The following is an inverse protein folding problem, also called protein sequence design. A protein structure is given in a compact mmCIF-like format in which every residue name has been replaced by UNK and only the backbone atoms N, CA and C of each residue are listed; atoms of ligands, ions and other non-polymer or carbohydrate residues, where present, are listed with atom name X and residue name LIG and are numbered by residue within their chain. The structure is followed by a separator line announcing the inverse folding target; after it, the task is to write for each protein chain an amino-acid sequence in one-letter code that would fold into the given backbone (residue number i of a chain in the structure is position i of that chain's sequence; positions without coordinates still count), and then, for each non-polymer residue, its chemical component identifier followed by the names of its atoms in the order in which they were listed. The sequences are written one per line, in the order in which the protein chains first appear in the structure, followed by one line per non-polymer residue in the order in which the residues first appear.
data_IF_006336437067
#
_entry.id   IF_006336437067
#
_cell.length_a   1.000
_cell.length_b   1.000
_cell.length_c   1.000
_cell.angle_alpha   90.00
_cell.angle_beta   90.00
_cell.angle_gamma   90.00
#
_symmetry.space_group_name_H-M   'P 1'
#
loop_
_entity.id
_entity.type
_entity.pdbx_description
1 polymer ?
#
# COMPACT_ATOMS: atom_id res chain seq x y z
N UNK A 1 10.63 0.91 -37.17
CA UNK A 1 10.88 1.73 -36.78
C UNK A 1 10.69 3.34 -36.75
N UNK A 2 9.41 3.48 -35.86
CA UNK A 2 9.29 4.93 -35.42
C UNK A 2 9.91 5.44 -35.28
N UNK A 3 9.77 6.48 -35.88
CA UNK A 3 10.97 8.33 -35.57
C UNK A 3 10.27 8.72 -34.61
N UNK A 4 10.95 8.44 -33.00
CA UNK A 4 10.64 9.18 -31.97
C UNK A 4 11.51 10.14 -31.53
N UNK A 5 12.22 11.05 -32.55
CA UNK A 5 13.05 12.07 -32.53
C UNK A 5 12.62 13.48 -32.30
N UNK A 6 11.12 13.62 -32.12
CA UNK A 6 10.13 14.57 -32.44
C UNK A 6 9.12 14.92 -31.54
N UNK A 7 9.13 13.70 -30.37
CA UNK A 7 7.97 13.03 -29.76
C UNK A 7 8.58 13.85 -28.56
N UNK A 8 7.72 14.68 -27.93
CA UNK A 8 7.76 15.20 -26.70
C UNK A 8 6.55 14.53 -25.64
N UNK A 9 6.66 14.53 -24.37
CA UNK A 9 5.43 13.97 -23.42
C UNK A 9 5.26 15.28 -23.31
N UNK A 10 3.65 15.56 -23.27
CA UNK A 10 2.85 16.66 -22.74
C UNK A 10 2.67 16.35 -20.88
N UNK A 11 3.01 17.51 -20.29
CA UNK A 11 2.45 16.72 -18.70
C UNK A 11 0.56 17.39 -18.78
N UNK A 12 0.32 16.17 -18.55
CA UNK A 12 -1.35 16.10 -18.70
C UNK A 12 -1.91 17.01 -18.02
N UNK A 13 -1.59 17.28 -16.88
CA UNK A 13 -1.85 18.45 -15.82
C UNK A 13 -1.70 19.76 -16.61
N UNK A 14 -0.98 19.60 -17.36
CA UNK A 14 -0.94 20.90 -18.32
C UNK A 14 -1.97 21.41 -18.91
N UNK A 15 -2.49 19.94 -19.25
CA UNK A 15 -3.86 20.61 -20.53
C UNK A 15 -5.40 20.38 -20.46
N UNK A 16 -5.27 19.28 -18.66
CA UNK A 16 -5.76 18.82 -18.15
C UNK A 16 -5.72 19.26 -16.74
N UNK A 17 -5.69 20.46 -15.91
CA UNK A 17 -5.78 20.78 -14.77
C UNK A 17 -6.83 20.13 -14.01
N UNK A 18 -7.91 19.59 -14.03
CA UNK A 18 -9.34 19.22 -13.49
C UNK A 18 -8.89 17.95 -13.21
N UNK A 19 -7.79 16.99 -13.72
CA UNK A 19 -7.12 15.96 -13.17
C UNK A 19 -6.35 15.57 -12.40
N UNK A 20 -5.18 16.93 -12.17
CA UNK A 20 -4.78 16.88 -11.15
C UNK A 20 -4.31 17.38 -10.24
N UNK A 21 -4.04 16.90 -9.20
CA UNK A 21 -3.40 17.27 -7.58
C UNK A 21 -2.82 17.96 -7.02
N UNK A 22 -2.52 18.72 -5.93
CA UNK A 22 -1.45 19.49 -5.49
C UNK A 22 -1.36 18.79 -4.43
N UNK A 23 0.11 18.47 -4.16
CA UNK A 23 1.05 18.10 -3.07
C UNK A 23 0.37 17.52 -1.69
N UNK A 24 -0.59 18.53 -1.33
CA UNK A 24 -1.08 18.36 -0.04
C UNK A 24 -2.38 17.45 -0.17
N UNK A 25 -3.22 16.87 -1.49
CA UNK A 25 -4.70 16.26 -2.24
C UNK A 25 -3.52 14.32 -2.49
N UNK A 26 -2.15 14.74 -2.01
CA UNK A 26 -1.87 13.80 -2.56
C UNK A 26 -1.52 12.58 -1.17
N UNK A 27 -1.98 13.11 0.35
CA UNK A 27 -1.53 12.48 1.49
C UNK A 27 -2.47 12.80 2.29
N UNK A 28 -3.38 13.81 2.39
CA UNK A 28 -4.73 14.09 3.01
C UNK A 28 -6.25 13.61 2.53
N UNK A 29 -7.20 13.41 3.37
CA UNK A 29 -8.34 13.11 2.27
C UNK A 29 -9.06 14.83 2.05
N UNK A 30 -9.88 14.70 0.57
CA UNK A 30 -10.35 16.37 -0.05
C UNK A 30 -11.50 16.19 1.21
N UNK A 31 -12.26 15.38 1.93
CA UNK A 31 -13.25 15.64 2.61
C UNK A 31 -13.08 15.40 4.24
N UNK A 32 -12.52 15.97 4.88
CA UNK A 32 -12.43 15.87 6.59
C UNK A 32 -12.74 17.30 7.08
N UNK A 33 -13.75 16.91 7.96
CA UNK A 33 -14.78 18.08 8.43
C UNK A 33 -14.05 18.02 9.62
N UNK A 34 -13.94 17.68 10.70
CA UNK A 34 -13.00 17.04 12.04
C UNK A 34 -11.78 17.66 11.93
N UNK A 35 -10.66 17.42 11.02
CA UNK A 35 -9.47 17.46 11.05
C UNK A 35 -8.62 16.24 11.22
N UNK A 36 -9.74 15.04 11.60
CA UNK A 36 -8.95 13.75 12.40
C UNK A 36 -8.13 12.97 11.17
N UNK A 37 -8.04 13.17 9.73
CA UNK A 37 -7.43 12.49 8.84
C UNK A 37 -7.89 11.45 7.93
N UNK A 38 -9.29 10.63 8.77
CA UNK A 38 -9.95 9.99 8.09
C UNK A 38 -11.15 11.16 7.17
N UNK A 39 -11.98 9.93 6.77
CA UNK A 39 -12.95 10.47 5.91
C UNK A 39 -14.23 9.27 5.53
N UNK A 40 -15.50 9.77 5.27
CA UNK A 40 -16.87 9.75 5.40
C UNK A 40 -17.26 9.35 3.63
N UNK A 41 -16.14 9.78 3.31
CA UNK A 41 -16.00 9.51 1.36
C UNK A 41 -15.10 8.54 1.44
N UNK A 42 -15.08 7.37 0.28
CA UNK A 42 -14.54 6.44 -0.78
C UNK A 42 -12.92 7.18 -1.18
N UNK A 43 -13.28 7.82 -2.56
CA UNK A 43 -11.99 7.97 -2.86
C UNK A 43 -11.35 9.14 -2.70
N UNK A 44 -10.71 9.77 -3.54
CA UNK A 44 -9.40 11.03 -3.04
C UNK A 44 -9.12 11.32 -1.69
N UNK A 45 -7.82 10.12 -1.36
CA UNK A 45 -7.35 10.24 -0.10
C UNK A 45 -8.56 9.61 1.28
N UNK A 46 -9.78 9.30 1.02
CA UNK A 46 -10.56 9.11 1.78
C UNK A 46 -10.92 7.17 2.09
N UNK A 47 -11.89 6.92 2.50
CA UNK A 47 -12.03 5.05 3.11
C UNK A 47 -11.68 4.48 2.17
N UNK A 48 -11.35 4.29 1.28
CA UNK A 48 -10.33 3.32 0.29
C UNK A 48 -9.27 2.99 0.95
N UNK A 49 -8.25 4.44 1.67
CA UNK A 49 -6.89 4.63 2.07
C UNK A 49 -6.63 4.77 3.39
N UNK A 50 -8.21 5.25 3.92
CA UNK A 50 -7.65 4.61 5.55
C UNK A 50 -9.49 4.15 6.06
N UNK A 51 -9.18 3.48 7.24
CA UNK A 51 -10.85 3.28 7.62
C UNK A 51 -11.71 4.26 7.61
N UNK A 52 -13.06 4.05 7.27
CA UNK A 52 -14.19 5.43 7.02
C UNK A 52 -14.32 5.59 8.73
N UNK A 53 -14.43 7.20 8.74
CA UNK A 53 -14.63 7.73 9.59
C UNK A 53 -16.37 7.45 10.15
N UNK A 54 -16.35 7.15 10.90
CA UNK A 54 -18.03 6.79 11.72
C UNK A 54 -18.63 8.09 12.17
N UNK A 55 -17.54 9.33 12.26
CA UNK A 55 -18.37 10.66 12.69
C UNK A 55 -17.49 11.94 12.56
N UNK A 56 -17.57 12.48 11.07
CA UNK A 56 -16.71 13.43 10.40
C UNK A 56 -17.30 14.44 10.88
N UNK A 57 -17.26 15.31 11.95
CA UNK A 57 -17.60 15.96 13.00
C UNK A 57 -17.04 15.60 14.27
N UNK A 58 -16.65 15.06 15.12
CA UNK A 58 -15.97 15.15 16.08
C UNK A 58 -14.28 14.14 16.07
N UNK A 59 -13.62 15.11 16.22
CA UNK A 59 -12.12 14.80 15.84
C UNK A 59 -11.49 13.76 17.02
N UNK A 60 -12.22 13.56 18.13
CA UNK A 60 -12.10 12.56 18.70
C UNK A 60 -12.41 10.95 18.42
N UNK A 61 -13.22 10.96 17.43
CA UNK A 61 -13.85 9.56 16.60
C UNK A 61 -13.01 9.10 15.58
N UNK A 62 -12.28 8.35 15.71
CA UNK A 62 -11.87 7.55 14.25
C UNK A 62 -10.96 6.14 14.73
N UNK A 63 -11.23 5.46 13.34
CA UNK A 63 -10.33 4.10 13.57
C UNK A 63 -9.03 4.31 14.47
N UNK A 64 -9.20 3.18 15.58
CA UNK A 64 -7.85 2.56 15.81
C UNK A 64 -7.92 3.82 17.14
N UNK A 65 -8.77 4.15 17.89
CA UNK A 65 -8.82 5.10 19.24
C UNK A 65 -8.64 3.55 19.95
N UNK A 66 -8.71 3.62 20.98
CA UNK A 66 -8.72 2.92 22.34
C UNK A 66 -9.49 3.67 23.31
N UNK A 67 -10.57 2.93 23.29
CA UNK A 67 -11.71 3.42 23.66
C UNK A 67 -12.86 1.92 24.72
N UNK A 68 -13.76 2.46 25.49
CA UNK A 68 -14.31 1.07 25.61
C UNK A 68 -15.98 1.77 24.94
N UNK A 69 -16.45 2.71 24.37
CA UNK A 69 -17.75 2.38 24.15
C UNK A 69 -19.14 1.70 24.62
N UNK A 70 -18.83 2.58 25.78
CA UNK A 70 -20.35 2.08 26.23
C UNK A 70 -21.71 2.81 25.67
N UNK A 71 -21.60 3.85 25.42
CA UNK A 71 -22.43 4.73 24.31
C UNK A 71 -22.26 4.90 23.10
N UNK A 72 -21.74 5.57 22.28
CA UNK A 72 -21.04 5.58 20.90
C UNK A 72 -19.53 4.98 20.60
N UNK A 73 -19.83 4.58 19.55
CA UNK A 73 -18.35 4.20 19.09
C UNK A 73 -17.54 4.83 18.54
N UNK A 74 -16.44 5.48 19.16
CA UNK A 74 -15.41 6.09 19.25
C UNK A 74 -13.91 6.02 18.64
N UNK A 75 -14.23 4.15 17.84
CA UNK A 75 -13.11 4.12 17.43
C UNK A 75 -13.45 3.24 16.24
N UNK A 76 -14.57 3.41 15.71
CA UNK A 76 -15.27 3.05 14.34
C UNK A 76 -15.26 1.46 14.44
N UNK A 77 -14.91 0.70 15.10
CA UNK A 77 -14.91 -0.72 14.59
C UNK A 77 -16.42 -1.46 14.92
N UNK A 78 -17.35 -0.78 14.63
CA UNK A 78 -18.44 -1.17 14.89
C UNK A 78 -19.44 -1.95 15.96
N UNK A 79 -18.66 -1.92 17.26
CA UNK A 79 -18.22 -2.60 18.88
C UNK A 79 -18.91 -1.44 19.66
N UNK A 80 -19.77 -0.77 20.05
CA UNK A 80 -20.56 -0.31 20.99
C UNK A 80 -22.07 -0.83 21.99
N UNK A 81 -21.83 0.08 23.09
CA UNK A 81 -23.35 -0.62 23.86
C UNK A 81 -22.93 -1.56 25.00
N UNK A 82 -23.55 -1.50 25.84
CA UNK A 82 -23.62 -2.38 27.21
C UNK A 82 -24.41 -3.36 26.95
N UNK A 83 -23.98 -4.41 27.63
CA UNK A 83 -24.38 -5.88 27.46
C UNK A 83 -25.72 -5.91 28.84
N UNK A 84 -26.87 -5.40 28.37
CA UNK A 84 -28.04 -5.62 29.46
C UNK A 84 -28.13 -6.70 30.85
N UNK A 85 -27.73 -7.23 30.28
CA UNK A 85 -27.98 -8.56 31.86
C UNK A 85 -26.11 -8.30 32.70
N UNK A 86 -25.32 -7.55 32.36
CA UNK A 86 -24.07 -7.62 32.89
C UNK A 86 -23.80 -5.89 33.43
N UNK A 87 -24.43 -5.14 32.34
CA UNK A 87 -24.15 -3.39 32.68
C UNK A 87 -22.45 -2.86 31.83
N UNK A 88 -21.76 -4.38 31.82
CA UNK A 88 -20.44 -4.18 31.41
C UNK A 88 -20.52 -3.92 29.70
N UNK A 89 -19.63 -2.40 29.06
CA UNK A 89 -19.25 -2.65 27.94
C UNK A 89 -18.59 -3.85 27.06
N UNK A 90 -19.15 -3.68 25.92
CA UNK A 90 -19.17 -5.13 25.16
C UNK A 90 -17.69 -4.89 24.70
N UNK A 91 -17.36 -3.89 24.31
CA UNK A 91 -15.60 -3.32 24.15
C UNK A 91 -14.44 -3.87 25.43
N UNK A 92 -15.12 -3.72 25.83
CA UNK A 92 -14.10 -3.70 27.87
C UNK A 92 -14.14 -4.82 27.40
N UNK A 93 -15.28 -5.83 27.48
CA UNK A 93 -15.51 -7.59 27.50
C UNK A 93 -14.53 -8.21 26.20
N UNK A 94 -14.90 -7.82 25.11
CA UNK A 94 -14.37 -8.68 23.80
C UNK A 94 -12.94 -7.85 23.36
N UNK A 95 -12.72 -6.84 23.63
CA UNK A 95 -11.75 -6.31 23.19
C UNK A 95 -10.12 -6.16 23.98
N UNK A 96 -10.89 -5.02 25.41
CA UNK A 96 -9.50 -4.85 25.95
C UNK A 96 -8.07 -6.07 26.09
N UNK A 97 -8.81 -7.10 26.31
CA UNK A 97 -7.68 -8.54 26.24
C UNK A 97 -7.07 -9.10 25.35
N UNK A 98 -7.46 -8.62 24.37
CA UNK A 98 -7.51 -9.17 22.65
C UNK A 98 -6.17 -8.49 21.53
N UNK A 99 -5.51 -7.58 22.34
CA UNK A 99 -4.33 -6.91 22.06
C UNK A 99 -4.48 -5.98 20.91
N UNK A 100 -5.59 -5.39 20.22
CA UNK A 100 -5.97 -4.49 18.89
C UNK A 100 -5.23 -3.80 18.87
N UNK A 101 -4.76 -3.77 17.14
CA UNK A 101 -3.76 -3.01 16.21
C UNK A 101 -3.60 -2.75 15.27
N UNK A 102 -3.63 -1.06 14.99
CA UNK A 102 -3.53 -1.09 13.75
C UNK A 102 -2.80 -1.33 12.44
N UNK A 103 -2.84 -1.44 11.48
CA UNK A 103 -2.18 -1.39 9.86
C UNK A 103 -1.64 -0.18 9.36
N UNK A 104 -0.44 0.57 8.91
CA UNK A 104 -0.24 1.54 8.41
C UNK A 104 0.81 1.35 7.44
N UNK A 105 0.78 1.75 6.21
CA UNK A 105 2.42 1.31 5.36
C UNK A 105 2.10 2.61 4.69
N UNK A 106 3.38 3.15 4.60
CA UNK A 106 4.17 4.66 3.90
C UNK A 106 5.11 3.49 2.56
N UNK A 107 4.65 3.98 1.31
CA UNK A 107 5.02 3.52 0.57
C UNK A 107 4.97 4.07 -1.47
N UNK A 108 5.19 3.49 -1.60
CA UNK A 108 4.98 4.08 -3.14
C UNK A 108 3.83 3.07 -4.07
N UNK A 109 4.07 3.44 -5.32
CA UNK A 109 3.16 2.55 -6.21
C UNK A 109 2.47 1.17 -5.83
N UNK A 110 3.33 0.37 -5.42
CA UNK A 110 3.36 -1.25 -5.29
C UNK A 110 2.23 -0.94 -3.89
N UNK A 111 2.35 -0.09 -2.62
CA UNK A 111 1.84 0.26 -1.17
C UNK A 111 0.24 0.54 -1.74
N UNK A 112 0.19 1.21 -2.47
CA UNK A 112 -1.04 2.18 -3.08
C UNK A 112 -1.41 0.72 -4.38
N UNK A 113 -1.06 -0.18 -4.62
CA UNK A 113 -1.25 -0.92 -5.82
C UNK A 113 -1.97 -0.42 -6.89
N UNK A 114 -1.23 0.61 -7.69
CA UNK A 114 -1.33 1.10 -8.54
C UNK A 114 -1.80 -0.12 -9.80
N UNK A 115 -2.57 0.08 -11.08
CA UNK A 115 -2.33 -0.54 -12.23
C UNK A 115 -3.93 0.20 -12.78
N UNK A 116 -3.14 0.06 -14.22
CA UNK A 116 -4.36 0.64 -15.47
C UNK A 116 -5.33 -0.57 -15.54
N UNK A 117 -6.44 -0.59 -15.73
CA UNK A 117 -7.59 -1.62 -16.33
C UNK A 117 -6.64 -2.06 -17.50
N UNK A 118 -6.53 -3.25 -18.32
CA UNK A 118 -6.21 -3.68 -19.81
C UNK A 118 -7.41 -3.18 -20.77
N UNK A 119 -9.14 -3.22 -19.98
CA UNK A 119 -10.05 -2.84 -21.04
C UNK A 119 -9.99 -1.42 -21.57
N UNK A 120 -8.81 -0.70 -20.87
CA UNK A 120 -8.86 0.46 -21.56
C UNK A 120 -7.69 0.74 -22.71
N UNK A 121 -7.45 -0.44 -22.77
CA UNK A 121 -6.04 -0.10 -23.95
C UNK A 121 -6.19 -1.23 -25.27
N UNK A 122 -7.05 -2.33 -24.47
CA UNK A 122 -7.31 -3.36 -25.70
C UNK A 122 -8.76 -2.73 -26.43
N UNK A 123 -8.53 -2.80 -27.82
CA UNK A 123 -9.57 -2.62 -28.21
C UNK A 123 -10.64 -3.11 -28.88
N UNK A 124 -10.62 -4.24 -28.81
CA UNK A 124 -11.79 -5.31 -28.27
C UNK A 124 -12.49 -5.11 -27.33
N UNK A 125 -11.47 -5.10 -26.12
CA UNK A 125 -12.75 -5.16 -24.89
C UNK A 125 -13.35 -3.76 -24.35
N UNK A 126 -12.82 -2.68 -24.97
CA UNK A 126 -13.42 -0.88 -25.12
C UNK A 126 -15.01 -1.63 -25.15
N UNK A 127 -16.01 -1.16 -24.28
CA UNK A 127 -17.11 -0.99 -24.31
C UNK A 127 -17.78 -0.27 -23.08
N UNK A 128 -18.64 0.31 -22.91
CA UNK A 128 -19.21 0.67 -21.75
C UNK A 128 -18.86 0.02 -20.48
N UNK A 129 -18.83 -1.40 -20.28
CA UNK A 129 -18.52 -1.47 -19.42
C UNK A 129 -17.05 -1.56 -19.10
N UNK A 130 -16.02 -1.67 -19.73
CA UNK A 130 -14.81 -1.16 -19.87
C UNK A 130 -14.62 -0.15 -18.79
N UNK A 131 -15.22 0.84 -18.88
CA UNK A 131 -15.44 2.14 -18.04
C UNK A 131 -15.82 2.09 -16.89
N UNK A 132 -16.84 1.36 -16.54
CA UNK A 132 -17.95 1.09 -15.18
C UNK A 132 -17.28 1.84 -14.27
N UNK A 133 -15.93 1.98 -13.53
CA UNK A 133 -15.37 2.31 -12.71
C UNK A 133 -14.62 3.83 -12.77
N UNK A 134 -14.45 4.07 -14.05
CA UNK A 134 -13.37 5.49 -14.39
C UNK A 134 -13.88 6.35 -13.11
N UNK A 135 -14.51 7.27 -13.37
CA UNK A 135 -14.37 8.35 -12.15
C UNK A 135 -13.98 7.75 -10.40
N UNK A 136 -13.99 6.44 -10.09
CA UNK A 136 -13.07 5.82 -9.14
C UNK A 136 -11.75 5.99 -9.23
N UNK A 137 -11.75 5.27 -10.44
CA UNK A 137 -10.10 4.95 -10.89
C UNK A 137 -9.26 6.29 -10.46
N UNK A 138 -9.69 7.07 -11.29
CA UNK A 138 -9.05 8.58 -11.93
C UNK A 138 -9.01 9.45 -10.41
N UNK A 139 -10.31 9.50 -9.41
CA UNK A 139 -10.07 9.43 -8.20
C UNK A 139 -9.09 9.34 -6.96
N UNK A 140 -8.65 7.89 -7.53
CA UNK A 140 -7.83 7.23 -7.12
C UNK A 140 -6.63 6.80 -7.37
N UNK A 141 -6.34 7.98 -8.97
CA UNK A 141 -5.09 7.89 -9.41
C UNK A 141 -4.72 6.63 -9.87
N UNK A 142 -5.10 5.67 -10.69
CA UNK A 142 -5.22 4.51 -10.75
C UNK A 142 -4.98 3.66 -9.81
N UNK A 143 -4.60 4.03 -8.38
CA UNK A 143 -4.41 2.93 -6.87
C UNK A 143 -5.68 2.23 -6.88
N UNK A 144 -5.05 1.33 -6.12
CA UNK A 144 -6.25 0.46 -5.61
C UNK A 144 -6.28 -0.20 -3.93
N UNK A 145 -6.10 0.67 -3.52
CA UNK A 145 -5.72 0.83 -2.40
C UNK A 145 -6.47 0.04 -1.25
N UNK A 146 -8.22 -0.27 -1.82
CA UNK A 146 -8.94 -1.10 -0.88
C UNK A 146 -8.65 -2.51 -1.34
N UNK A 147 -7.81 -2.97 -2.27
CA UNK A 147 -7.25 -4.19 -2.90
C UNK A 147 -5.75 -4.45 -3.02
N UNK A 148 -5.27 -3.39 -2.25
CA UNK A 148 -3.89 -3.79 -1.57
C UNK A 148 -3.11 -4.83 -0.81
N UNK A 149 -1.77 -5.03 -1.05
CA UNK A 149 -1.37 -6.24 -0.23
C UNK A 149 -1.12 -6.36 1.25
N UNK A 150 -1.33 -4.96 1.73
CA UNK A 150 -0.92 -4.34 3.02
C UNK A 150 -2.61 -3.60 3.75
N UNK A 151 -3.34 -3.20 3.13
CA UNK A 151 -4.69 -2.49 3.61
C UNK A 151 -5.77 -2.97 2.93
N UNK A 152 -6.29 -3.33 2.22
CA UNK A 152 -7.37 -3.93 1.15
C UNK A 152 -8.20 -4.99 1.50
N UNK A 153 -9.07 -4.18 1.76
CA UNK A 153 -10.25 -4.36 2.52
C UNK A 153 -11.48 -5.44 1.64
N UNK A 154 -11.72 -5.41 0.37
CA UNK A 154 -12.42 -4.82 -0.52
C UNK A 154 -12.77 -6.24 -1.21
N UNK A 155 -13.60 -6.67 -1.93
CA UNK A 155 -13.66 -7.88 -2.79
C UNK A 155 -13.97 -7.54 -3.98
N UNK A 156 -12.33 -7.89 -4.52
CA UNK A 156 -12.12 -7.94 -5.96
C UNK A 156 -13.00 -8.11 -7.26
N UNK A 157 -14.14 -8.72 -6.73
CA UNK A 157 -15.89 -8.82 -7.80
C UNK A 157 -16.07 -7.72 -7.81
N UNK A 158 -16.16 -7.20 -7.37
CA UNK A 158 -17.24 -5.97 -6.98
C UNK A 158 -16.47 -4.66 -8.30
N UNK A 159 -15.59 -4.52 -8.56
CA UNK A 159 -14.25 -3.98 -9.90
C UNK A 159 -14.36 -4.44 -10.95
N UNK A 160 -15.27 -5.74 -10.90
CA UNK A 160 -15.33 -5.92 -12.32
C UNK A 160 -15.59 -5.15 -13.94
N UNK A 161 -15.30 -5.00 -14.74
CA UNK A 161 -14.45 -6.29 -15.62
C UNK A 161 -12.64 -5.59 -14.89
N UNK A 162 -12.54 -4.29 -14.64
CA UNK A 162 -11.49 -3.78 -14.63
C UNK A 162 -10.61 -4.85 -13.29
N UNK A 163 -10.32 -5.04 -12.37
CA UNK A 163 -9.71 -5.90 -11.53
C UNK A 163 -10.57 -7.48 -11.68
N UNK A 164 -9.42 -8.10 -11.63
CA UNK A 164 -9.30 -9.57 -11.45
C UNK A 164 -8.66 -10.25 -10.90
N UNK A 165 -9.06 -11.70 -10.14
CA UNK A 165 -7.94 -12.53 -9.15
C UNK A 165 -8.67 -11.81 -7.41
N UNK A 166 -7.88 -12.81 -6.92
CA UNK A 166 -7.95 -12.99 -5.58
C UNK A 166 -7.63 -11.70 -4.82
N UNK A 167 -8.35 -11.33 -3.62
CA UNK A 167 -8.00 -10.45 -2.53
C UNK A 167 -7.54 -11.19 -1.45
N UNK A 168 -6.09 -10.70 -1.13
CA UNK A 168 -5.77 -11.03 0.21
C UNK A 168 -4.73 -9.97 0.94
N UNK A 169 -5.18 -9.30 1.95
CA UNK A 169 -4.28 -8.47 2.61
C UNK A 169 -4.17 -8.81 3.93
N UNK A 170 -2.76 -8.55 4.85
CA UNK A 170 -2.29 -8.01 5.79
C UNK A 170 -3.56 -7.52 6.51
N UNK A 171 -3.89 -6.71 6.35
CA UNK A 171 -5.21 -6.09 7.25
C UNK A 171 -6.73 -6.93 7.32
N UNK A 172 -6.75 -7.32 5.97
CA UNK A 172 -7.82 -8.64 6.05
C UNK A 172 -7.75 -9.57 7.29
N UNK A 173 -6.52 -10.48 7.31
CA UNK A 173 -6.19 -11.45 8.14
C UNK A 173 -6.39 -10.92 9.51
N UNK A 174 -5.56 -9.75 9.49
CA UNK A 174 -5.81 -9.00 10.92
C UNK A 174 -6.96 -9.44 11.74
N UNK A 175 -8.06 -8.44 11.14
CA UNK A 175 -9.17 -8.36 11.03
C UNK A 175 -9.87 -9.28 11.47
N UNK A 176 -9.95 -10.62 10.41
CA UNK A 176 -10.62 -12.14 10.90
C UNK A 176 -9.44 -12.86 11.94
N UNK A 177 -9.15 -12.41 12.13
CA UNK A 177 -8.25 -13.10 13.79
C UNK A 177 -8.67 -12.30 15.27
N UNK A 178 -8.68 -10.77 14.91
CA UNK A 178 -9.28 -10.18 16.22
C UNK A 178 -10.08 -8.93 15.24
N UNK A 179 -11.60 -9.05 14.92
CA UNK A 179 -12.67 -8.48 14.50
C UNK A 179 -12.49 -6.60 15.51
N UNK A 180 -11.99 -6.46 16.31
CA UNK A 180 -11.65 -5.55 17.27
C UNK A 180 -10.43 -4.70 16.10
N UNK A 181 -10.14 -4.84 15.37
CA UNK A 181 -9.31 -4.47 14.29
C UNK A 181 -9.63 -3.42 13.05
N UNK A 182 -11.18 -3.86 13.14
CA UNK A 182 -12.01 -3.32 11.79
C UNK A 182 -11.77 -1.72 11.70
N UNK A 183 -12.03 -1.20 10.63
CA UNK A 183 -11.25 -0.13 10.10
C UNK A 183 -10.26 0.21 10.43
N UNK A 184 -9.10 -0.20 11.30
CA UNK A 184 -7.86 0.24 11.61
C UNK A 184 -6.61 -0.16 10.77
N UNK A 185 -7.07 0.86 9.55
CA UNK A 185 -5.81 0.88 8.13
C UNK A 185 -5.89 2.00 7.81
N UNK A 186 -4.17 1.97 7.53
CA UNK A 186 -3.88 3.36 6.76
C UNK A 186 -3.09 3.14 5.39
N UNK A 187 -3.29 3.77 4.25
CA UNK A 187 -2.40 3.73 3.28
C UNK A 187 -2.18 4.86 3.15
N UNK A 188 -1.24 5.23 3.11
CA UNK A 188 -0.16 6.14 2.51
C UNK A 188 0.46 6.40 0.90
N UNK A 189 0.49 4.93 0.58
CA UNK A 189 1.10 4.69 -0.81
C UNK A 189 1.03 6.13 -1.80
N UNK A 190 1.78 6.51 -2.10
CA UNK A 190 2.17 7.55 -2.93
C UNK A 190 2.92 7.10 -4.29
N UNK A 191 2.86 7.35 -5.13
CA UNK A 191 3.37 7.08 -7.09
C UNK A 191 4.46 7.86 -7.02
N UNK A 192 5.72 7.00 -7.41
CA UNK A 192 6.94 7.66 -7.46
C UNK A 192 7.22 8.32 -5.99
N UNK A 193 7.02 7.49 -4.84
CA UNK A 193 7.40 8.29 -3.62
C UNK A 193 8.77 7.15 -3.55
N UNK A 194 9.32 8.03 -3.00
CA UNK A 194 11.07 7.08 -2.26
C UNK A 194 10.90 7.37 -0.66
N UNK A 195 12.31 7.18 -0.41
CA UNK A 195 12.60 7.02 1.08
C UNK A 195 12.91 8.64 1.67
N UNK A 196 12.92 9.59 0.29
CA UNK A 196 12.87 10.64 0.45
C UNK A 196 11.79 11.42 1.32
N UNK A 197 10.24 10.64 0.70
CA UNK A 197 9.36 11.65 1.00
C UNK A 197 8.84 10.86 2.66
N UNK A 198 9.67 9.86 2.93
CA UNK A 198 8.98 8.82 4.24
C UNK A 198 8.44 9.94 5.95
N UNK A 199 9.76 11.16 5.68
CA UNK A 199 9.57 11.83 6.79
C UNK A 199 8.24 12.76 6.06
N UNK A 200 7.61 13.84 5.34
CA UNK A 200 6.71 14.11 5.16
C UNK A 200 5.43 12.99 5.35
N UNK A 201 5.30 12.21 4.97
CA UNK A 201 4.13 11.03 5.08
C UNK A 201 4.00 10.55 6.50
N UNK A 202 5.13 10.34 7.27
CA UNK A 202 5.15 10.26 8.38
C UNK A 202 3.65 11.84 9.46
N UNK A 203 4.25 12.75 9.05
CA UNK A 203 3.59 13.76 9.20
C UNK A 203 1.96 13.64 9.20
N UNK A 204 1.47 12.65 8.31
CA UNK A 204 0.19 12.64 8.05
C UNK A 204 -0.17 10.95 8.56
N UNK A 205 0.60 10.37 9.32
CA UNK A 205 0.10 9.41 10.12
C UNK A 205 -1.16 9.06 11.33
N UNK A 206 -2.05 9.35 11.40
CA UNK A 206 -3.32 9.45 12.27
C UNK A 206 -2.91 8.51 13.44
N UNK A 207 -1.94 8.28 14.49
CA UNK A 207 -1.90 7.76 15.42
C UNK A 207 -0.79 8.17 16.63
N UNK A 208 -1.40 9.36 17.26
CA UNK A 208 -0.78 10.11 18.67
C UNK A 208 -0.84 9.37 19.76
N UNK A 209 0.65 9.00 19.82
CA UNK A 209 0.75 8.39 21.57
C UNK A 209 0.17 9.27 22.24
N UNK A 210 -0.18 10.74 22.18
CA UNK A 210 -0.50 11.51 23.24
C UNK A 210 -2.23 11.44 23.91
N UNK A 211 -2.92 10.68 22.85
CA UNK A 211 -3.86 10.48 23.00
C UNK A 211 -4.52 8.98 23.27
N UNK A 212 -5.80 8.79 23.49
CA UNK A 212 -5.51 6.83 23.75
C UNK A 212 -5.81 6.25 22.21
N UNK A 213 -4.97 5.98 22.08
CA UNK A 213 -4.76 4.93 20.33
C UNK A 213 -4.04 3.60 20.25
N UNK A 214 -4.38 2.88 19.93
CA UNK A 214 -4.19 1.48 20.37
C UNK A 214 -2.65 1.79 19.47
N UNK A 215 -1.86 0.52 20.07
CA UNK A 215 -0.75 0.31 18.79
C UNK A 215 -0.83 0.14 17.29
N UNK A 216 0.56 0.23 16.57
CA UNK A 216 0.42 0.04 14.67
C UNK A 216 1.23 -0.69 14.33
N UNK A 217 0.59 -2.30 13.19
CA UNK A 217 2.36 -1.97 12.64
C UNK A 217 2.46 -1.54 11.54
N UNK A 218 3.64 -1.10 11.31
CA UNK A 218 3.83 0.50 10.45
C UNK A 218 5.04 -0.19 9.23
N UNK A 219 4.25 -0.22 8.30
CA UNK A 219 5.49 -0.66 6.99
C UNK A 219 6.02 0.60 6.27
N UNK A 220 7.37 0.63 6.04
CA UNK A 220 7.68 1.29 5.63
C UNK A 220 8.24 0.16 4.30
N UNK A 221 7.60 0.63 2.62
CA UNK A 221 7.37 -0.07 1.45
C UNK A 221 8.02 0.91 0.36
N UNK A 222 9.50 1.27 0.55
CA UNK A 222 9.68 1.41 -0.59
C UNK A 222 10.65 0.88 -1.45
N UNK A 223 10.32 0.11 -2.03
CA UNK A 223 10.24 -1.13 -2.78
C UNK A 223 11.16 -1.15 -4.18
N UNK A 224 11.27 -0.08 -5.06
CA UNK A 224 11.25 0.23 -6.46
C UNK A 224 11.94 1.93 -6.64
N UNK A 225 11.54 2.58 -6.14
CA UNK A 225 11.39 3.96 -6.81
C UNK A 225 13.13 4.69 -6.41
N UNK A 226 13.60 4.19 -5.52
CA UNK A 226 15.09 4.63 -4.62
C UNK A 226 16.02 4.37 -5.88
N UNK A 227 16.09 3.48 -7.09
CA UNK A 227 17.04 2.78 -7.70
C UNK A 227 16.29 2.94 -9.50
N UNK A 228 14.92 3.45 -9.22
CA UNK A 228 14.26 3.23 -10.54
C UNK A 228 14.91 4.63 -11.99
N UNK A 229 15.34 5.49 -11.39
CA UNK A 229 15.67 6.13 -11.97
C UNK A 229 17.10 5.98 -13.08
N UNK A 230 17.71 7.16 -13.76
CA UNK A 230 18.80 7.68 -14.16
C UNK A 230 19.79 7.54 -13.52
N UNK A 231 21.15 7.12 -13.34
CA UNK A 231 22.17 7.70 -12.67
C UNK A 231 22.33 9.34 -13.37
N UNK A 232 22.67 9.81 -12.43
CA UNK A 232 23.01 10.07 -11.23
C UNK A 232 21.56 10.48 -10.28
N UNK A 233 20.26 10.51 -10.61
CA UNK A 233 19.77 10.87 -9.99
C UNK A 233 19.04 9.43 -8.84
N UNK A 234 19.57 8.38 -8.76
CA UNK A 234 19.40 7.31 -8.04
C UNK A 234 19.67 7.69 -6.31
N UNK A 235 18.99 7.27 -5.21
CA UNK A 235 19.44 7.42 -3.58
C UNK A 235 20.55 6.79 -4.00
N UNK A 236 21.39 7.51 -2.98
CA UNK A 236 22.74 7.11 -2.21
C UNK A 236 22.83 6.68 -1.04
N UNK A 237 23.44 5.22 -0.51
CA UNK A 237 23.25 4.77 0.61
C UNK A 237 23.56 5.40 1.48
N UNK A 238 23.97 6.67 1.31
CA UNK A 238 24.26 7.68 3.19
C UNK A 238 22.31 8.24 3.04
N UNK A 239 22.33 8.57 1.48
CA UNK A 239 20.63 9.11 2.20
C UNK A 239 19.51 8.17 2.30
N UNK A 240 19.67 6.93 2.02
CA UNK A 240 18.73 6.04 2.44
C UNK A 240 18.91 5.72 3.28
N UNK A 241 19.98 5.89 4.16
CA UNK A 241 19.96 5.63 5.87
C UNK A 241 19.91 6.88 6.58
N UNK A 242 19.89 8.21 6.01
CA UNK A 242 19.50 9.19 6.90
C UNK A 242 17.74 9.59 6.59
N UNK A 243 17.29 9.11 5.48
CA UNK A 243 16.08 9.02 5.24
C UNK A 243 15.22 8.42 6.37
N UNK A 244 16.10 7.02 6.11
CA UNK A 244 15.19 5.85 6.63
C UNK A 244 15.27 6.09 8.49
N UNK A 245 16.26 6.31 9.00
CA UNK A 245 16.42 7.10 10.54
C UNK A 245 15.96 8.21 10.65
N UNK A 246 15.57 9.36 9.95
CA UNK A 246 14.91 10.68 10.35
C UNK A 246 13.45 9.78 10.45
N UNK A 247 12.48 8.93 9.42
CA UNK A 247 11.24 8.35 9.57
C UNK A 247 11.02 7.68 10.84
N UNK A 248 12.28 7.18 10.94
CA UNK A 248 11.86 5.96 11.97
C UNK A 248 12.21 7.04 13.52
N UNK A 249 12.82 7.79 13.21
CA UNK A 249 12.86 9.00 14.84
C UNK A 249 11.38 9.71 14.92
N UNK A 250 10.85 9.97 13.57
CA UNK A 250 9.33 10.57 13.84
C UNK A 250 8.20 9.17 14.45
N UNK A 251 8.58 8.12 13.87
CA UNK A 251 7.67 7.05 14.33
C UNK A 251 7.60 6.62 15.65
N UNK A 252 9.08 7.18 15.89
CA UNK A 252 9.92 6.65 17.74
C UNK A 252 8.29 7.37 18.76
N UNK A 253 8.57 9.17 17.86
CA UNK A 253 8.12 10.07 18.44
C UNK A 253 6.52 10.00 18.72
N UNK A 254 5.73 9.36 17.41
CA UNK A 254 4.45 9.55 17.21
C UNK A 254 3.82 8.32 17.94
N UNK A 255 4.36 6.83 17.87
CA UNK A 255 3.56 5.76 18.18
C UNK A 255 3.40 5.37 19.15
N UNK A 256 2.41 4.54 20.08
CA UNK A 256 2.22 4.19 21.46
C UNK A 256 3.06 3.14 21.31
N UNK A 257 3.85 3.26 22.41
CA UNK A 257 3.60 1.99 22.90
C UNK A 257 3.53 0.29 22.77
N UNK A 258 4.72 -0.70 22.46
CA UNK A 258 3.84 -1.91 21.49
C UNK A 258 3.69 -1.73 19.95
N UNK A 259 4.12 -0.37 19.63
CA UNK A 259 4.21 -0.56 18.09
C UNK A 259 5.54 -1.20 17.10
N UNK A 260 4.95 -1.07 16.25
CA UNK A 260 6.19 -1.75 15.46
C UNK A 260 6.39 -1.50 13.85
N UNK A 261 7.13 -1.23 13.40
CA UNK A 261 7.71 -0.43 12.40
C UNK A 261 8.36 -1.78 11.83
N UNK A 262 8.16 -1.94 10.50
CA UNK A 262 8.94 -3.03 9.11
C UNK A 262 8.94 -2.78 8.37
N UNK A 263 10.53 -2.19 7.96
CA UNK A 263 11.00 -2.24 6.56
C UNK A 263 11.30 -3.27 5.61
N UNK A 264 10.58 -3.08 4.17
CA UNK A 264 10.89 -3.80 3.28
C UNK A 264 11.74 -3.08 2.47
N UNK A 265 12.99 -3.87 2.11
CA UNK A 265 14.54 -3.89 1.26
C UNK A 265 14.11 -3.52 -0.08
N UNK A 266 14.70 -2.90 -1.00
CA UNK A 266 14.79 -2.34 -2.24
C UNK A 266 14.65 -4.43 -3.05
N UNK A 267 13.44 -4.05 -3.71
CA UNK A 267 13.17 -5.61 -4.51
C UNK A 267 14.22 -5.46 -5.89
N UNK A 268 14.40 -7.07 -5.75
CA UNK A 268 15.55 -7.27 -7.23
C UNK A 268 13.96 -7.33 -8.50
N UNK A 269 14.23 -5.93 -9.07
CA UNK A 269 13.64 -6.70 -10.29
C UNK A 269 13.57 -6.79 -11.62
N UNK A 270 14.86 -7.40 -12.15
CA UNK A 270 15.22 -7.92 -13.17
C UNK A 270 14.26 -9.05 -13.59
N UNK A 271 13.20 -9.59 -13.18
CA UNK A 271 12.16 -10.63 -13.41
C UNK A 271 11.55 -9.75 -14.62
N UNK A 272 11.04 -8.55 -13.76
CA UNK A 272 10.09 -7.30 -15.13
C UNK A 272 10.50 -7.95 -16.64
N UNK A 273 11.94 -7.86 -16.70
CA UNK A 273 12.45 -7.39 -18.13
C UNK A 273 12.47 -9.64 -18.36
N UNK A 274 13.16 -9.68 -17.84
CA UNK A 274 13.31 -11.45 -17.82
C UNK A 274 11.79 -12.47 -18.69
N UNK A 275 11.01 -11.84 -17.94
CA UNK A 275 9.38 -12.33 -17.95
C UNK A 275 8.53 -12.06 -19.29
N UNK A 276 9.23 -10.22 -19.42
CA UNK A 276 7.76 -9.93 -20.08
C UNK A 276 8.39 -9.66 -21.35
N UNK A 277 9.66 -9.47 -21.43
CA UNK A 277 10.25 -8.49 -22.79
C UNK A 277 9.78 -9.27 -24.23
N UNK A 278 9.51 -10.36 -24.28
CA UNK A 278 8.99 -11.21 -25.34
C UNK A 278 7.08 -11.32 -25.84
N UNK A 279 6.59 -10.81 -24.52
CA UNK A 279 5.32 -10.89 -25.17
C UNK A 279 4.83 -9.95 -25.26
N UNK A 280 3.56 -10.23 -25.79
CA UNK A 280 2.70 -8.98 -26.64
C UNK A 280 1.71 -7.75 -25.78
N UNK A 281 2.46 -6.60 -26.05
CA UNK A 281 1.55 -5.89 -25.00
C UNK A 281 0.05 -5.27 -25.18
N UNK A 282 -0.54 -5.41 -24.42
CA UNK A 282 -2.32 -4.89 -24.49
C UNK A 282 -2.35 -4.61 -25.59
N UNK A 283 -1.52 -3.43 -26.28
CA UNK A 283 -2.26 -2.08 -27.18
C UNK A 283 -1.68 -3.19 -28.56
N UNK A 284 -0.45 -4.21 -28.10
CA UNK A 284 -0.54 -4.54 -29.41
C UNK A 284 -1.27 -5.63 -29.86
N UNK A 285 -2.26 -6.11 -28.49
CA UNK A 285 -2.67 -7.48 -29.03
C UNK A 285 -3.65 -7.90 -30.05
N UNK A 286 -4.01 -6.49 -31.10
CA UNK A 286 -4.94 -6.83 -32.24
C UNK A 286 -3.91 -6.77 -33.48
N UNK A 287 -2.83 -6.76 -33.55
CA UNK A 287 -1.57 -7.19 -34.81
C UNK A 287 -0.42 -8.13 -34.22
N UNK A 288 -0.35 -8.01 -32.62
CA UNK A 288 0.69 -8.86 -32.62
C UNK A 288 1.56 -8.16 -32.98
N UNK A 289 2.09 -7.28 -32.90
CA UNK A 289 2.97 -6.00 -33.20
C UNK A 289 3.38 -4.85 -31.97
N UNK A 290 2.94 -5.07 -30.73
CA UNK A 290 4.12 -4.51 -29.95
C UNK A 290 4.47 -5.38 -28.98
N UNK A 291 5.27 -5.57 -28.67
CA UNK A 291 6.02 -6.24 -27.68
C UNK A 291 6.08 -5.54 -26.20
N UNK A 292 6.65 -5.91 -24.84
CA UNK A 292 6.84 -5.23 -24.11
C UNK A 292 8.05 -4.68 -24.14
N UNK A 293 9.47 -5.58 -24.62
CA UNK A 293 10.60 -4.86 -24.74
C UNK A 293 10.44 -3.49 -26.01
N UNK A 294 9.41 -3.38 -27.20
CA UNK A 294 9.70 -2.24 -27.79
C UNK A 294 8.55 -1.38 -26.86
N UNK A 295 7.83 -1.77 -26.12
CA UNK A 295 7.03 -0.83 -25.21
C UNK A 295 8.39 0.45 -24.55
N UNK A 296 8.98 -0.62 -23.75
CA UNK A 296 9.93 -0.42 -22.68
C UNK A 296 11.26 0.48 -23.35
N UNK A 297 11.18 0.10 -24.46
CA UNK A 297 12.22 0.97 -25.47
C UNK A 297 11.70 2.44 -25.56
N UNK A 298 10.40 2.51 -26.46
CA UNK A 298 9.75 3.71 -26.57
C UNK A 298 9.44 4.36 -25.49
N UNK A 299 9.11 3.91 -23.85
CA UNK A 299 8.95 4.78 -22.46
C UNK A 299 10.06 5.56 -22.57
N UNK A 300 11.64 4.31 -22.79
CA UNK A 300 12.92 5.05 -22.43
C UNK A 300 12.97 5.92 -23.14
N UNK A 301 13.04 6.21 -24.35
CA UNK A 301 13.40 7.06 -25.47
C UNK A 301 12.56 8.57 -25.23
N UNK A 302 11.07 8.44 -24.62
CA UNK A 302 10.50 9.44 -24.77
C UNK A 302 10.59 10.16 -23.08
N UNK A 303 12.12 9.81 -22.33
CA UNK A 303 11.99 9.64 -20.82
C UNK A 303 10.87 9.54 -19.73
N UNK A 304 9.93 8.54 -20.38
CA UNK A 304 8.69 8.52 -19.02
C UNK A 304 8.65 7.45 -18.54
N UNK A 305 9.78 6.33 -18.51
CA UNK A 305 9.78 4.81 -17.66
C UNK A 305 9.71 4.81 -16.25
N UNK A 306 8.76 4.55 -16.09
CA UNK A 306 8.54 4.09 -14.40
C UNK A 306 9.88 3.77 -13.29
N UNK A 307 10.65 2.39 -14.42
CA UNK A 307 12.16 2.22 -13.54
C UNK A 307 12.71 2.23 -14.98
N UNK A 308 13.49 3.13 -15.46
CA UNK A 308 14.60 2.98 -16.50
C UNK A 308 15.44 1.73 -15.87
N UNK A 309 16.00 1.68 -14.96
CA UNK A 309 16.71 0.71 -14.35
C UNK A 309 16.49 -0.64 -14.79
N UNK A 310 15.40 -1.12 -14.25
CA UNK A 310 15.28 -2.79 -14.49
C UNK A 310 13.86 -2.52 -16.00
N UNK A 311 13.51 -1.43 -16.47
CA UNK A 311 12.95 -2.03 -18.20
C UNK A 311 13.65 -1.33 -18.71
N UNK A 312 14.70 -2.30 -19.09
CA UNK A 312 15.78 -1.55 -19.81
C UNK A 312 16.24 -3.19 -21.04
N UNK A 313 16.47 -3.08 -22.44
CA UNK A 313 17.08 -3.94 -22.87
C UNK A 313 18.55 -4.21 -22.80
N UNK A 314 19.10 -3.29 -21.97
CA UNK A 314 20.65 -3.29 -21.57
C UNK A 314 20.57 -4.09 -20.10
N UNK A 315 20.78 -5.40 -20.54
CA UNK A 315 21.02 -6.09 -19.05
C UNK A 315 22.42 -5.71 -18.24
N UNK A 316 23.61 -4.67 -18.70
CA UNK A 316 24.44 -4.49 -17.50
C UNK A 316 23.89 -3.21 -16.89
N UNK A 317 22.67 -2.78 -17.26
CA UNK A 317 21.87 -1.80 -16.46
C UNK A 317 21.28 -2.09 -15.76
N UNK A 318 20.44 -3.35 -16.20
CA UNK A 318 19.43 -3.57 -15.17
C UNK A 318 20.20 -4.71 -14.20
N UNK A 319 21.15 -5.05 -14.48
CA UNK A 319 22.74 -5.65 -12.97
C UNK A 319 23.43 -4.84 -12.66
N UNK A 320 23.47 -3.38 -13.00
CA UNK A 320 23.67 -2.02 -12.26
C UNK A 320 22.58 -1.48 -11.28
N UNK A 321 21.60 -2.12 -11.75
CA UNK A 321 20.16 -0.97 -10.68
C UNK A 321 20.28 -1.66 -9.07
N UNK A 322 20.62 -3.16 -9.69
CA UNK A 322 20.43 -4.64 -8.76
C UNK A 322 21.78 -4.59 -7.81
N UNK A 323 22.72 -3.85 -8.61
CA UNK A 323 23.83 -3.76 -7.45
C UNK A 323 23.39 -2.23 -6.62
N UNK A 324 22.85 -1.37 -7.02
CA UNK A 324 22.45 0.14 -6.51
C UNK A 324 21.83 0.00 -5.55
N UNK A 325 20.25 -1.43 -5.73
CA UNK A 325 19.49 -1.76 -4.55
C UNK A 325 20.53 -2.64 -3.26
N UNK A 326 21.11 -3.63 -3.76
CA UNK A 326 22.14 -4.10 -2.42
C UNK A 326 22.85 -3.39 -1.94
N UNK A 327 23.38 -2.31 -2.63
CA UNK A 327 24.04 -0.94 -1.94
C UNK A 327 23.14 -0.28 -0.67
N UNK A 328 22.13 -0.12 -1.00
CA UNK A 328 20.96 1.03 -0.11
C UNK A 328 20.45 -0.72 1.11
N UNK A 329 20.00 -1.66 0.41
CA UNK A 329 19.60 -2.89 1.23
C UNK A 329 20.69 -3.02 2.51
N UNK A 330 21.95 -2.81 2.08
CA UNK A 330 23.51 -3.19 2.79
C UNK A 330 23.49 -2.15 3.86
N UNK A 331 22.34 -0.85 4.16
CA UNK A 331 22.75 0.16 5.51
C UNK A 331 21.60 -0.41 6.44
N UNK A 332 20.46 -1.83 6.17
CA UNK A 332 19.54 -1.74 6.91
C UNK A 332 20.02 -2.89 8.49
N UNK A 333 20.98 -3.28 8.04
CA UNK A 333 21.21 -4.10 9.44
C UNK A 333 21.95 -3.07 10.59
N UNK A 334 22.38 -1.83 10.39
CA UNK A 334 23.32 -0.91 10.73
C UNK A 334 22.06 -0.22 11.41
N UNK A 335 20.92 0.24 10.39
CA UNK A 335 19.99 0.75 10.92
C UNK A 335 18.73 0.02 12.61
N UNK A 336 19.13 -1.42 12.01
CA UNK A 336 18.33 -2.40 13.24
C UNK A 336 19.17 -2.42 14.28
N UNK A 337 20.76 -2.78 14.01
CA UNK A 337 21.40 -2.32 15.06
C UNK A 337 20.82 -0.81 16.18
N UNK A 338 21.38 0.24 15.67
CA UNK A 338 21.11 1.71 16.26
C UNK A 338 19.88 1.98 16.80
N UNK A 339 18.93 0.92 16.26
CA UNK A 339 17.03 1.51 16.11
C UNK A 339 16.73 0.73 17.50
N UNK A 340 17.55 -0.81 18.02
CA UNK A 340 17.27 -1.34 19.35
C UNK A 340 17.80 -0.94 20.24
N UNK A 341 18.67 -0.32 20.24
CA UNK A 341 19.31 0.67 21.73
C UNK A 341 18.45 1.81 21.79
N UNK A 342 17.82 2.22 20.75
CA UNK A 342 17.33 3.65 20.66
C UNK A 342 16.00 3.67 20.88
N UNK A 343 14.81 3.09 21.02
CA UNK A 343 13.79 3.25 20.55
C UNK A 343 13.17 2.69 21.41
N UNK A 344 11.96 3.13 22.16
CA UNK A 344 11.23 2.53 23.49
C UNK A 344 9.78 2.08 23.37
N UNK A 345 8.66 2.54 22.24
CA UNK A 345 7.55 2.78 21.73
C UNK A 345 7.43 1.78 20.99
N UNK A 346 8.49 1.83 19.86
CA UNK A 346 8.59 1.05 18.53
C UNK A 346 9.66 -0.52 18.66
N UNK A 347 9.53 -0.78 18.18
CA UNK A 347 10.28 -2.16 17.77
C UNK A 347 10.40 -1.97 16.08
N UNK A 348 11.71 -2.16 15.84
CA UNK A 348 12.29 -1.80 14.15
C UNK A 348 13.03 -3.25 13.86
N UNK A 349 11.64 -3.75 12.52
CA UNK A 349 12.00 -5.37 12.09
C UNK A 349 12.37 -4.66 10.84
N UNK A 350 13.49 -5.76 9.97
CA UNK A 350 13.71 -5.84 8.45
C UNK A 350 12.92 -7.43 7.73
N UNK A 351 12.09 -7.26 7.13
CA UNK A 351 11.57 -8.12 5.74
C UNK A 351 12.78 -8.55 4.97
N UNK A 352 12.95 -10.11 4.56
CA UNK A 352 13.62 -10.32 3.45
C UNK A 352 12.89 -9.63 2.44
N UNK A 353 13.47 -9.83 0.92
CA UNK A 353 12.71 -9.31 0.09
C UNK A 353 11.75 -10.61 -0.40
N UNK A 354 10.39 -9.80 0.13
CA UNK A 354 8.93 -10.50 -0.29
C UNK A 354 8.54 -10.69 -1.43
N UNK A 355 8.64 -10.04 -2.67
CA UNK A 355 8.77 -10.35 -4.15
C UNK A 355 9.91 -11.63 -4.51
N UNK A 356 11.07 -11.56 -3.82
CA UNK A 356 11.81 -13.06 -4.46
C UNK A 356 10.98 -13.76 -4.00
N UNK A 357 10.87 -13.99 -2.58
CA UNK A 357 10.04 -14.83 -2.18
C UNK A 357 8.75 -14.93 -2.68
N UNK A 358 7.97 -14.06 -2.89
CA UNK A 358 6.18 -14.29 -3.97
C UNK A 358 6.93 -15.00 -5.14
N UNK A 359 7.77 -14.85 -5.90
CA UNK A 359 8.46 -15.11 -7.16
C UNK A 359 8.63 -16.57 -6.95
N UNK A 360 9.24 -16.88 -6.10
CA UNK A 360 9.75 -18.87 -5.91
C UNK A 360 8.55 -19.86 -5.25
N UNK A 361 7.55 -18.87 -4.95
CA UNK A 361 6.90 -19.35 -4.22
C UNK A 361 5.35 -19.69 -5.60
N UNK A 362 5.42 -19.15 -6.11
CA UNK A 362 4.31 -19.25 -7.11
C UNK A 362 4.88 -20.66 -8.07
N UNK A 363 3.74 -21.29 -8.73
CA UNK A 363 4.36 -22.25 -9.66
C UNK A 363 3.37 -22.28 -11.02
N UNK A 364 2.82 -20.92 -10.99
CA UNK A 364 2.51 -20.38 -12.53
C UNK A 364 3.79 -19.49 -13.53
N UNK A 365 3.00 -19.40 -14.17
CA UNK A 365 3.55 -18.64 -15.35
C UNK A 365 3.92 -16.78 -14.71
N UNK A 366 5.23 -16.45 -14.25
CA UNK A 366 5.57 -15.41 -13.22
C UNK A 366 5.20 -14.01 -13.87
N UNK A 367 4.78 -13.93 -15.18
CA UNK A 367 4.34 -13.00 -16.02
C UNK A 367 2.72 -12.60 -15.53
N UNK A 368 2.37 -13.47 -15.08
CA UNK A 368 0.93 -13.10 -14.54
C UNK A 368 0.78 -12.49 -13.06
N UNK A 369 2.19 -12.56 -12.60
CA UNK A 369 2.33 -11.45 -11.49
C UNK A 369 2.53 -10.35 -11.70
N UNK A 370 2.68 -9.67 -13.06
CA UNK A 370 2.50 -8.55 -12.84
C UNK A 370 1.75 -7.63 -13.97
N UNK A 371 1.76 -6.51 -13.26
CA UNK A 371 0.45 -5.70 -14.18
C UNK A 371 0.86 -5.54 -15.62
N UNK A 372 -0.57 -5.52 -16.53
CA UNK A 372 0.01 -6.32 -18.00
C UNK A 372 -0.22 -4.82 -18.61
N UNK A 373 -0.41 -3.69 -18.00
CA UNK A 373 -0.51 -2.49 -18.92
C UNK A 373 1.30 -1.46 -18.62
N UNK A 374 1.44 -1.79 -17.75
CA UNK A 374 2.79 -1.05 -17.33
C UNK A 374 3.63 -1.72 -17.27
N UNK A 375 3.60 -3.32 -17.28
CA UNK A 375 4.64 -4.26 -17.06
C UNK A 375 5.81 -4.28 -16.38
N UNK A 376 5.59 -3.63 -14.86
CA UNK A 376 6.21 -3.55 -13.64
C UNK A 376 5.50 -3.79 -12.57
N UNK A 377 4.64 -3.10 -12.15
CA UNK A 377 3.91 -3.31 -10.62
C UNK A 377 3.61 -4.57 -10.53
N UNK A 378 3.04 -5.42 -9.31
CA UNK A 378 2.22 -6.22 -9.60
C UNK A 378 0.97 -7.08 -9.76
N UNK A 379 0.65 -7.48 -10.35
CA UNK A 379 -0.83 -8.11 -10.73
C UNK A 379 -1.46 -7.85 -9.64
N UNK A 380 -2.90 -8.22 -9.56
CA UNK A 380 -3.80 -8.12 -8.14
C UNK A 380 -3.58 -9.80 -7.89
N UNK A 381 -3.29 -10.55 -8.79
CA UNK A 381 -2.36 -12.23 -8.58
C UNK A 381 -1.30 -11.83 -7.53
N UNK A 382 0.13 -11.03 -7.83
CA UNK A 382 0.90 -10.87 -7.10
C UNK A 382 0.65 -10.27 -5.97
N UNK A 383 -0.12 -8.83 -5.78
CA UNK A 383 -0.56 -8.55 -4.70
C UNK A 383 -0.94 -9.29 -3.66
N UNK A 384 -2.21 -10.10 -4.07
CA UNK A 384 -2.66 -11.12 -3.06
C UNK A 384 -1.61 -11.49 -2.86
N UNK A 385 -0.44 -12.43 -3.20
CA UNK A 385 0.33 -13.49 -3.19
C UNK A 385 1.46 -12.49 -2.04
N UNK A 386 1.57 -11.18 -1.97
CA UNK A 386 2.23 -10.19 -0.82
C UNK A 386 1.72 -10.12 0.01
N UNK A 387 0.20 -9.96 0.08
CA UNK A 387 -0.64 -9.75 1.31
C UNK A 387 -0.24 -11.37 2.06
N UNK A 388 -0.56 -12.37 1.26
CA UNK A 388 -0.34 -13.33 2.68
C UNK A 388 0.98 -13.61 2.61
N UNK A 389 1.82 -13.46 2.31
CA UNK A 389 3.46 -13.58 2.62
C UNK A 389 4.08 -12.36 3.75
N UNK A 390 3.61 -11.43 3.63
CA UNK A 390 3.43 -9.94 4.53
C UNK A 390 2.81 -11.07 5.93
N UNK A 391 1.59 -10.99 6.08
CA UNK A 391 0.90 -11.81 7.06
C UNK A 391 1.28 -12.78 7.76
N UNK A 392 1.79 -13.86 7.01
CA UNK A 392 2.75 -14.81 7.62
C UNK A 392 4.36 -14.56 8.33
N UNK A 393 5.06 -13.49 7.30
CA UNK A 393 6.24 -13.06 7.71
C UNK A 393 5.90 -12.55 9.51
N UNK A 394 5.30 -11.54 9.31
CA UNK A 394 4.48 -10.76 10.67
C UNK A 394 4.13 -11.56 11.74
N UNK A 395 3.56 -12.81 11.30
CA UNK A 395 3.59 -13.81 11.97
C UNK A 395 4.38 -14.41 12.86
N UNK A 396 5.45 -14.72 12.00
CA UNK A 396 6.53 -15.71 12.18
C UNK A 396 7.55 -14.70 13.69
N UNK A 397 7.56 -13.24 12.93
CA UNK A 397 7.99 -12.41 14.34
C UNK A 397 7.49 -12.27 15.23
N UNK A 398 6.38 -12.75 15.84
CA UNK A 398 5.83 -12.43 16.72
C UNK A 398 4.76 -11.23 17.10
N UNK A 399 4.58 -10.83 15.96
CA UNK A 399 3.69 -9.32 16.08
C UNK A 399 2.64 -9.60 16.57
N UNK A 400 2.02 -10.49 15.22
CA UNK A 400 0.33 -10.60 14.84
C UNK A 400 -0.16 -11.42 16.35
N UNK A 401 -1.27 -10.88 17.07
CA UNK A 401 -1.70 -10.90 18.48
C UNK A 401 -2.30 -12.17 18.33
N UNK A 402 -2.74 -13.22 19.26
CA UNK A 402 -3.65 -14.54 19.32
C UNK A 402 -4.77 -14.02 18.63
N UNK A 403 -5.65 -15.21 18.45
CA UNK A 403 -7.06 -15.35 17.10
C UNK A 403 -7.86 -14.76 18.98
N UNK A 404 -8.96 -13.46 18.50
CA UNK A 404 -9.44 -13.15 19.56
C UNK A 404 -11.09 -14.10 19.76
N UNK A 405 -10.97 -14.83 20.55
CA UNK A 405 -12.12 -15.67 21.71
C UNK A 405 -13.08 -15.51 21.48
N UNK A 406 -13.89 -14.21 21.27
CA UNK A 406 -15.19 -13.38 21.26
C UNK A 406 -15.14 -13.04 20.04
N UNK A 407 -14.77 -13.25 18.31
CA UNK A 407 -14.66 -12.97 17.43
C UNK A 407 -16.41 -13.27 16.62
N UNK A 408 -16.67 -14.37 17.06
CA UNK A 408 -17.98 -15.19 17.28
C UNK A 408 -19.16 -14.36 17.48
N UNK A 409 -19.17 -13.50 19.00
CA UNK A 409 -19.83 -13.13 19.49
C UNK A 409 -19.99 -11.83 19.25
N UNK A 410 -18.67 -11.12 18.55
CA UNK A 410 -19.06 -10.25 17.61
C UNK A 410 -19.64 -9.93 17.00
N UNK A 411 -19.98 -11.36 15.86
CA UNK A 411 -20.44 -11.25 14.17
C UNK A 411 -21.97 -11.73 14.84
N UNK A 412 -22.25 -12.38 15.81
CA UNK A 412 -23.53 -12.77 16.52
C UNK A 412 -24.57 -11.37 16.42
N UNK A 413 -23.49 -10.35 17.31
CA UNK A 413 -23.83 -9.13 17.69
C UNK A 413 -24.23 -7.52 16.92
N UNK A 414 -23.13 -7.66 15.66
CA UNK A 414 -22.87 -6.42 15.19
C UNK A 414 -23.04 -6.92 13.96
N UNK A 415 -22.73 -8.15 13.35
CA UNK A 415 -22.63 -8.49 12.10
C UNK A 415 -21.13 -8.35 11.03
N UNK A 416 -21.37 -7.28 9.89
CA UNK A 416 -20.71 -6.88 9.58
C UNK A 416 -19.35 -5.54 9.97
N UNK A 417 -19.90 -5.51 11.46
CA UNK A 417 -19.91 -3.70 12.55
C UNK A 417 -19.74 -3.11 11.76
N UNK A 418 -21.18 -2.50 10.35
CA UNK A 418 -20.96 -1.54 9.57
C UNK A 418 -20.76 -1.43 8.24
N UNK A 419 -19.50 -2.30 8.07
CA UNK A 419 -18.81 -2.26 6.84
C UNK A 419 -17.48 -2.02 6.94
N UNK A 420 -16.75 -2.62 5.72
CA UNK A 420 -15.22 -1.68 5.57
C UNK A 420 -14.06 -2.78 6.45
#
# INVERSE_FOLDING_TARGET
MYRLEHVEPINVCAVFPEVCLTEDEELRPANDADGDLFSSRFTNRGGEWRGRDCDDKDPTVYPGRNTVDAVKDENCNGIFGVDSATGTAYEEVWCRNSSPMGVIALGDSVTAHFGIPEDFVRVYELSHDAFAHFTRIINNRFDWPMLSAITGFAHASDYKPNRKGPMKSLYNELVKRNKCNHRDYQNLGVNGATTARLSEMMDVVARNRTESVKPAILFFAMIGNDVCDRPPAVTTPAEYYAHLTTALEKAEALLPAGSHVLILPVSDGRVLYDEMHNRTHPIGSLHNDVTYAEFYDFLNCVDISPCWGWLNSNETVRDATWKTAQSLNAQIPRILNESAAKFKNIQVHALDDVVASMLRLFDGPLWELIEPVDGFHPSQLGTALLGELLFNKTSELGIIPPVNPFNNDISERFGDQGGY
#
